data_IF_748499983139
#
_entry.id   IF_748499983139
#
_cell.length_a   1.000
_cell.length_b   1.000
_cell.length_c   1.000
_cell.angle_alpha   90.00
_cell.angle_beta   90.00
_cell.angle_gamma   90.00
#
_symmetry.space_group_name_H-M   'P 1'
#
loop_
_entity.id
_entity.type
_entity.pdbx_description
1 polymer ?
#
# COMPACT_ATOMS: atom_id res chain seq x y z
N UNK A 1 25.64 -17.29 -14.58
CA UNK A 1 25.06 -16.30 -14.27
C UNK A 1 24.27 -15.95 -13.21
N UNK A 2 25.06 -14.66 -12.54
CA UNK A 2 25.04 -14.04 -11.20
C UNK A 2 24.23 -12.53 -11.06
N UNK A 3 23.31 -12.68 -11.80
CA UNK A 3 22.63 -11.02 -12.47
C UNK A 3 21.64 -11.17 -11.45
N UNK A 4 20.63 -12.31 -10.89
CA UNK A 4 19.82 -11.73 -9.67
C UNK A 4 20.10 -12.06 -8.41
N UNK A 5 21.27 -12.84 -8.09
CA UNK A 5 21.42 -12.42 -6.49
C UNK A 5 21.81 -10.98 -5.92
N UNK A 6 22.35 -10.19 -7.06
CA UNK A 6 22.57 -8.91 -6.51
C UNK A 6 20.87 -7.91 -6.58
N UNK A 7 19.89 -7.94 -7.38
CA UNK A 7 18.84 -7.57 -7.07
C UNK A 7 18.12 -7.77 -5.85
N UNK A 8 18.28 -9.69 -6.14
CA UNK A 8 17.60 -10.07 -4.76
C UNK A 8 18.11 -9.33 -3.20
N UNK A 9 19.45 -9.11 -2.99
CA UNK A 9 19.71 -8.38 -1.83
C UNK A 9 19.65 -7.26 -1.82
N UNK A 10 19.49 -6.65 -3.13
CA UNK A 10 19.03 -4.89 -3.02
C UNK A 10 17.94 -4.47 -2.46
N UNK A 11 16.98 -5.48 -3.26
CA UNK A 11 15.58 -5.63 -2.70
C UNK A 11 15.43 -5.84 -1.20
N UNK A 12 15.87 -7.05 -0.64
CA UNK A 12 16.13 -7.23 0.43
C UNK A 12 16.34 -6.28 1.50
N UNK A 13 17.71 -5.81 1.30
CA UNK A 13 17.80 -4.31 1.97
C UNK A 13 16.98 -3.12 2.17
N UNK A 14 17.10 -2.92 1.14
CA UNK A 14 15.70 -1.65 0.83
C UNK A 14 14.62 -2.47 2.24
N UNK A 15 13.77 -3.26 1.72
CA UNK A 15 12.84 -3.69 2.34
C UNK A 15 13.09 -3.98 3.85
N UNK A 16 14.48 -3.92 4.41
CA UNK A 16 14.58 -3.70 5.47
C UNK A 16 14.78 -2.41 6.66
N UNK A 17 15.84 -1.51 5.13
CA UNK A 17 16.11 -0.40 5.39
C UNK A 17 14.49 0.39 5.66
N UNK A 18 13.41 0.48 4.67
CA UNK A 18 12.05 0.60 5.29
C UNK A 18 11.35 0.13 6.41
N UNK A 19 11.69 -1.19 6.93
CA UNK A 19 11.22 -1.65 7.67
C UNK A 19 11.33 -1.37 9.04
N UNK A 20 13.31 -0.64 9.11
CA UNK A 20 14.00 0.05 9.89
C UNK A 20 13.50 1.55 10.91
N UNK A 21 12.91 1.90 9.08
CA UNK A 21 12.54 3.59 9.28
C UNK A 21 11.28 3.69 10.04
N UNK A 22 10.18 2.02 9.56
CA UNK A 22 8.76 2.52 10.90
C UNK A 22 9.06 1.90 11.86
N UNK A 23 9.98 1.31 12.08
CA UNK A 23 10.17 1.13 13.89
C UNK A 23 10.67 2.32 14.71
N UNK A 24 9.49 2.61 15.61
CA UNK A 24 10.01 3.30 15.86
C UNK A 24 8.88 4.50 16.08
N UNK A 25 8.19 4.58 15.25
CA UNK A 25 6.93 5.96 15.02
C UNK A 25 5.90 4.87 15.46
N UNK A 26 5.32 6.50 16.55
CA UNK A 26 4.08 6.20 17.41
C UNK A 26 3.29 6.63 16.64
N UNK A 27 3.31 7.80 15.89
CA UNK A 27 2.01 8.14 15.20
C UNK A 27 1.66 7.86 13.55
N UNK A 28 0.49 7.05 14.07
CA UNK A 28 -0.02 6.25 12.85
C UNK A 28 0.05 7.06 11.39
N UNK A 29 -0.21 8.66 11.20
CA UNK A 29 -0.50 8.66 10.27
C UNK A 29 0.71 9.27 9.45
N UNK A 30 2.18 9.16 10.45
CA UNK A 30 3.30 9.70 9.78
C UNK A 30 4.25 8.33 9.21
N UNK A 31 3.83 7.01 9.90
CA UNK A 31 4.19 5.78 9.75
C UNK A 31 3.43 5.24 8.32
N UNK A 32 2.14 5.72 7.78
CA UNK A 32 1.43 4.99 6.99
C UNK A 32 2.00 6.24 5.42
N UNK A 33 2.56 7.18 5.86
CA UNK A 33 2.69 8.17 4.81
C UNK A 33 4.29 7.41 4.24
N UNK A 34 5.11 7.20 5.39
CA UNK A 34 6.03 6.85 5.37
C UNK A 34 6.03 5.25 4.21
N UNK A 35 5.34 4.74 3.99
CA UNK A 35 5.30 3.49 4.04
C UNK A 35 4.38 3.69 2.40
N UNK A 36 3.54 4.21 2.68
CA UNK A 36 3.00 4.24 1.23
C UNK A 36 4.24 5.31 0.09
N UNK A 37 5.21 5.99 0.63
CA UNK A 37 6.29 6.87 -0.35
C UNK A 37 6.95 5.71 -0.65
N UNK A 38 7.26 4.91 0.24
CA UNK A 38 8.25 3.63 -0.07
C UNK A 38 7.81 2.60 -1.16
N UNK A 39 6.66 2.43 -0.97
CA UNK A 39 6.06 1.73 -1.93
C UNK A 39 5.99 2.76 -3.26
N UNK A 40 5.86 3.75 -3.22
CA UNK A 40 5.39 4.37 -4.73
C UNK A 40 7.19 4.51 -5.22
N UNK A 41 8.29 4.60 -4.40
CA UNK A 41 9.39 4.48 -4.81
C UNK A 41 10.06 3.05 -5.45
N UNK A 42 9.49 1.72 -4.45
CA UNK A 42 9.46 0.82 -5.09
C UNK A 42 8.95 0.04 -6.05
N UNK A 43 7.61 0.75 -6.61
CA UNK A 43 6.95 -0.14 -7.66
C UNK A 43 7.68 1.30 -8.89
N UNK A 44 7.52 2.22 -8.59
CA UNK A 44 7.98 3.60 -9.75
C UNK A 44 6.75 3.92 -10.07
N UNK A 45 5.80 4.09 -9.29
CA UNK A 45 4.23 3.87 -9.61
C UNK A 45 3.79 5.69 -9.38
N UNK A 46 3.26 6.34 -9.98
CA UNK A 46 2.77 7.75 -10.39
C UNK A 46 1.57 8.13 -8.70
N UNK A 47 1.12 7.21 -8.20
CA UNK A 47 0.55 7.18 -7.58
C UNK A 47 -0.26 6.05 -6.62
N UNK A 48 -0.54 5.99 -5.24
CA UNK A 48 -0.83 5.45 -3.88
C UNK A 48 -2.01 5.69 -3.24
N UNK A 49 -2.73 4.87 -3.01
CA UNK A 49 -3.47 4.99 -1.73
C UNK A 49 -3.93 3.81 -0.74
N UNK A 50 -4.73 3.86 0.26
CA UNK A 50 -4.57 2.99 1.46
C UNK A 50 -5.67 3.51 1.91
N UNK A 51 -6.77 1.64 1.68
CA UNK A 51 -7.88 1.80 2.46
C UNK A 51 -7.60 0.83 3.69
N UNK A 52 -8.20 1.10 4.73
CA UNK A 52 -8.79 0.65 5.97
C UNK A 52 -10.40 -0.24 5.67
N UNK A 53 -10.23 -1.20 6.12
CA UNK A 53 -11.65 -2.00 6.59
C UNK A 53 -12.02 -1.66 7.59
N UNK A 54 -13.58 -0.81 7.26
CA UNK A 54 -14.15 -0.74 8.25
C UNK A 54 -15.19 -2.03 8.98
N UNK A 55 -14.77 -2.61 9.97
CA UNK A 55 -15.44 -3.75 10.06
C UNK A 55 -17.00 -3.94 10.60
N UNK A 56 -17.32 -2.84 11.39
CA UNK A 56 -18.71 -2.88 11.64
C UNK A 56 -19.92 -2.43 10.48
N UNK A 57 -19.37 -1.47 9.56
CA UNK A 57 -20.18 -1.06 8.25
C UNK A 57 -19.74 -2.12 6.79
N UNK A 58 -18.97 -2.46 6.97
CA UNK A 58 -18.39 -4.12 5.80
C UNK A 58 -17.83 -3.02 4.85
N UNK A 59 -17.53 -1.85 5.20
CA UNK A 59 -16.93 -1.13 4.07
C UNK A 59 -15.62 -0.63 4.14
N UNK A 60 -14.70 -0.45 2.94
CA UNK A 60 -13.53 0.60 2.79
C UNK A 60 -13.71 1.67 3.23
N UNK A 61 -12.46 2.39 4.04
CA UNK A 61 -12.34 3.96 3.81
C UNK A 61 -10.93 4.29 3.42
N UNK A 62 -10.59 5.10 2.95
CA UNK A 62 -9.55 5.49 1.94
C UNK A 62 -9.20 6.22 3.27
N UNK A 63 -7.90 6.51 4.11
CA UNK A 63 -7.43 6.32 4.83
C UNK A 63 -5.80 7.62 4.28
N UNK A 64 -5.36 7.28 3.43
CA UNK A 64 -4.44 8.14 2.68
C UNK A 64 -4.26 7.72 0.81
N UNK A 65 -4.15 9.08 0.17
CA UNK A 65 -3.80 8.96 -1.08
C UNK A 65 -2.37 9.94 -1.31
N UNK A 66 -1.31 9.31 -2.16
CA UNK A 66 -0.45 10.06 -2.56
C UNK A 66 -0.63 9.84 -3.78
N UNK A 67 -0.07 11.33 -4.65
CA UNK A 67 0.51 11.07 -6.00
C UNK A 67 -0.85 11.42 -6.89
N UNK A 68 -2.28 11.32 -6.49
CA UNK A 68 -3.45 11.08 -7.39
C UNK A 68 -4.51 11.68 -6.39
N UNK A 69 -5.66 11.85 -6.86
CA UNK A 69 -7.00 12.55 -6.26
C UNK A 69 -7.11 12.13 -4.36
N UNK A 70 -7.25 13.23 -4.06
CA UNK A 70 -7.86 12.86 -2.47
C UNK A 70 -9.02 11.93 -2.44
N UNK A 71 -8.99 10.85 -1.75
CA UNK A 71 -10.32 10.07 -1.41
C UNK A 71 -10.71 9.79 -0.07
N UNK A 72 -9.84 10.63 0.54
CA UNK A 72 -10.22 10.40 2.25
C UNK A 72 -12.03 10.51 2.46
N UNK A 73 -13.06 11.28 1.63
CA UNK A 73 -14.07 11.02 1.48
C UNK A 73 -15.06 9.48 0.67
N UNK A 74 -14.35 8.69 0.11
CA UNK A 74 -14.80 7.81 -0.57
C UNK A 74 -14.70 6.73 0.52
N UNK A 75 -16.41 5.82 0.69
CA UNK A 75 -15.99 4.76 1.04
C UNK A 75 -17.03 3.82 -0.19
N UNK A 76 -16.17 2.61 -0.09
CA UNK A 76 -16.30 1.49 -1.07
C UNK A 76 -17.09 -0.06 -0.20
N UNK A 77 -18.20 -0.53 -0.21
CA UNK A 77 -18.23 -1.68 0.32
C UNK A 77 -17.77 -2.95 0.07
N UNK A 78 -17.11 -3.74 1.10
CA UNK A 78 -16.36 -4.98 0.79
C UNK A 78 -17.30 -5.70 -0.69
N UNK A 79 -16.23 -6.11 -0.89
CA UNK A 79 -16.51 -7.34 -2.67
C UNK A 79 -16.51 -6.40 -4.00
N UNK A 80 -17.35 -4.65 -3.81
CA UNK A 80 -16.93 -3.74 -4.44
C UNK A 80 -16.06 -3.51 -5.62
N UNK A 81 -15.70 -3.22 -6.51
CA UNK A 81 -14.48 -2.92 -7.54
C UNK A 81 -13.56 -3.75 -6.95
N UNK A 82 -12.14 -3.54 -7.51
CA UNK A 82 -10.84 -4.00 -7.67
C UNK A 82 -10.48 -4.19 -5.94
N UNK A 83 -10.20 -3.24 -5.43
CA UNK A 83 -10.31 -2.73 -4.22
C UNK A 83 -10.84 -3.70 -3.21
N UNK A 84 -12.30 -3.97 -2.81
CA UNK A 84 -12.80 -4.16 -2.41
C UNK A 84 -12.69 -5.83 -2.63
N UNK A 85 -13.39 -6.15 -3.69
CA UNK A 85 -12.31 -7.79 -4.36
C UNK A 85 -11.79 -8.40 -3.83
N UNK A 86 -10.35 -7.71 -3.27
CA UNK A 86 -9.02 -7.91 -3.10
C UNK A 86 -9.14 -7.72 -1.40
N UNK A 87 -9.80 -6.91 -1.04
CA UNK A 87 -10.12 -6.87 0.79
C UNK A 87 -10.82 -7.88 1.23
N UNK A 88 -12.16 -8.71 0.63
CA UNK A 88 -12.67 -9.98 0.49
C UNK A 88 -12.17 -10.92 0.41
N UNK A 89 -11.07 -11.32 -1.09
CA UNK A 89 -10.60 -12.68 -1.20
C UNK A 89 -9.23 -12.88 -0.85
N UNK A 90 -8.14 -11.54 -0.12
CA UNK A 90 -7.19 -11.84 0.45
C UNK A 90 -5.65 -11.61 -0.73
N UNK A 91 -6.36 -12.18 -1.89
CA UNK A 91 -5.51 -12.30 -3.21
C UNK A 91 -5.54 -10.67 -4.23
N UNK A 92 -3.91 -10.49 -4.05
CA UNK A 92 -3.66 -9.16 -5.28
C UNK A 92 -3.78 -9.38 -6.38
N UNK A 93 -4.40 -8.07 -7.16
CA UNK A 93 -4.47 -8.68 -8.49
C UNK A 93 -3.96 -7.21 -8.87
N UNK A 94 -3.55 -7.49 -10.51
CA UNK A 94 -3.12 -6.56 -11.15
C UNK A 94 -3.94 -6.79 -12.25
N UNK A 95 -4.61 -5.33 -12.74
CA UNK A 95 -5.49 -5.10 -13.58
C UNK A 95 -4.58 -4.49 -14.84
N UNK A 96 -4.81 -5.14 -15.86
CA UNK A 96 -4.12 -4.15 -16.89
C UNK A 96 -5.31 -4.23 -18.71
N UNK A 97 -6.46 -2.99 -18.25
CA UNK A 97 -7.06 -2.21 -18.81
C UNK A 97 -6.53 -1.62 -19.57
#
# INVERSE_FOLDING_TARGET
MPLHTNQIQQRLTSLIDATQQLIGMTEPEELLQHLLESALRLFAADACSLALIDEAEQQLAFAMTLGGARMEEFRLPLGQGIVGWVAEKGEGVIAND
#
